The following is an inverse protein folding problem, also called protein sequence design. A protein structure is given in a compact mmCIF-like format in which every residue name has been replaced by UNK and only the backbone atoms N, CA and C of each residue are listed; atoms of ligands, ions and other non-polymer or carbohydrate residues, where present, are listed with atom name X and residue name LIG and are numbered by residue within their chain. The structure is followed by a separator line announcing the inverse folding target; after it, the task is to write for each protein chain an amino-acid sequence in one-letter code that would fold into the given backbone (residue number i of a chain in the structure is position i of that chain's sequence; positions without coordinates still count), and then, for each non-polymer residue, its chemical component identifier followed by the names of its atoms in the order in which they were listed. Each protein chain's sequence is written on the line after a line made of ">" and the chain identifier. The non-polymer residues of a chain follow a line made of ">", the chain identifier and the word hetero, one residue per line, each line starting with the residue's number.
data_IF_400610305714
#
_entry.id   IF_400610305714
#
_cell.length_a   1.000
_cell.length_b   1.000
_cell.length_c   1.000
_cell.angle_alpha   90.00
_cell.angle_beta   90.00
_cell.angle_gamma   90.00
#
_symmetry.space_group_name_H-M   'P 1'
#
loop_
_entity.id
_entity.type
_entity.pdbx_description
1 polymer ?
#
# COMPACT_ATOMS: atom_id res chain seq x y z
N UNK A 1 28.71 25.54 -14.75
CA UNK A 1 29.62 26.98 -14.44
C UNK A 1 28.93 27.13 -12.99
N UNK A 2 29.75 27.19 -11.96
CA UNK A 2 29.77 27.14 -10.83
C UNK A 2 28.17 26.81 -9.72
N UNK A 3 28.06 26.15 -9.02
CA UNK A 3 27.21 25.23 -7.92
C UNK A 3 27.03 26.29 -6.77
N UNK A 4 26.09 26.29 -6.54
CA UNK A 4 25.98 26.85 -5.22
C UNK A 4 24.39 26.28 -4.40
N UNK A 5 25.15 25.18 -3.39
CA UNK A 5 24.43 24.76 -2.18
C UNK A 5 24.11 25.47 -1.31
N UNK A 6 22.85 25.54 -1.02
CA UNK A 6 23.00 26.36 0.45
C UNK A 6 22.26 25.66 1.53
N UNK A 7 23.11 24.86 1.98
CA UNK A 7 22.68 24.06 3.37
C UNK A 7 22.08 25.05 4.54
N UNK A 8 20.38 24.92 5.10
CA UNK A 8 20.11 25.74 6.11
C UNK A 8 20.18 24.94 7.42
N UNK A 9 21.07 24.76 7.85
CA UNK A 9 20.87 24.51 9.21
C UNK A 9 20.12 25.54 10.40
N UNK A 10 19.30 24.17 11.05
CA UNK A 10 17.91 24.90 11.66
C UNK A 10 18.43 24.99 13.55
N UNK A 11 19.45 25.81 13.68
CA UNK A 11 19.66 26.42 15.04
C UNK A 11 19.32 27.59 15.42
N UNK A 12 18.44 27.95 15.70
CA UNK A 12 17.92 29.28 16.76
C UNK A 12 16.37 29.52 16.65
N UNK A 13 15.68 29.36 17.63
CA UNK A 13 14.54 29.84 18.16
C UNK A 13 15.24 31.72 18.89
N UNK A 14 14.96 32.58 17.73
CA UNK A 14 14.60 34.02 18.68
C UNK A 14 13.34 34.94 18.13
N UNK A 15 12.32 35.14 18.76
CA UNK A 15 11.44 36.51 18.23
C UNK A 15 11.80 37.55 17.46
N UNK A 16 10.66 38.02 16.49
CA UNK A 16 10.06 39.24 16.66
C UNK A 16 9.62 39.49 15.14
N UNK A 17 8.30 40.04 14.92
CA UNK A 17 7.71 40.86 14.07
C UNK A 17 7.13 41.05 13.05
N UNK A 18 6.42 40.66 12.78
CA UNK A 18 5.09 41.01 11.60
C UNK A 18 5.58 41.02 9.87
N UNK A 19 5.30 39.81 8.92
CA UNK A 19 4.35 40.42 8.05
C UNK A 19 3.10 39.60 7.93
N UNK A 20 1.59 39.84 7.67
CA UNK A 20 0.45 38.66 7.25
C UNK A 20 1.21 38.65 5.70
N UNK A 21 0.74 37.41 5.03
CA UNK A 21 0.81 37.09 3.67
C UNK A 21 -0.26 37.13 3.55
N UNK A 22 -1.29 37.63 2.87
CA UNK A 22 -2.38 37.69 2.06
C UNK A 22 -2.85 36.63 1.10
N UNK A 23 -3.46 35.93 1.77
CA UNK A 23 -4.04 34.62 1.16
C UNK A 23 -5.15 34.74 0.11
N UNK A 24 -5.84 35.95 -0.05
CA UNK A 24 -6.68 35.83 -1.13
C UNK A 24 -6.52 35.94 -2.90
N UNK A 25 -4.46 36.18 -2.74
CA UNK A 25 -4.00 36.18 -4.32
C UNK A 25 -3.62 34.42 -4.76
N UNK A 26 -3.66 33.65 -3.67
CA UNK A 26 -3.49 31.98 -4.31
C UNK A 26 -4.71 31.36 -4.90
N UNK A 27 -5.30 31.92 -4.48
CA UNK A 27 -6.97 31.12 -4.95
C UNK A 27 -7.17 31.15 -6.42
N UNK A 28 -6.55 31.54 -7.34
CA UNK A 28 -7.04 31.89 -8.71
C UNK A 28 -6.23 31.22 -9.79
N UNK A 29 -5.41 30.21 -9.53
CA UNK A 29 -4.40 29.01 -10.62
C UNK A 29 -4.96 28.22 -10.47
N UNK A 30 -5.59 27.48 -9.85
CA UNK A 30 -6.21 25.99 -10.11
C UNK A 30 -7.36 25.61 -9.94
N UNK A 31 -8.47 26.47 -10.42
CA UNK A 31 -9.53 25.88 -9.96
C UNK A 31 -9.99 25.57 -11.63
N UNK A 32 -9.75 24.92 -12.86
CA UNK A 32 -9.88 24.59 -14.40
C UNK A 32 -9.93 23.13 -14.55
N UNK A 33 -11.41 22.42 -14.34
CA UNK A 33 -11.73 21.74 -15.55
C UNK A 33 -10.96 19.92 -15.28
N UNK A 34 -11.35 19.28 -14.90
CA UNK A 34 -11.46 17.65 -15.50
C UNK A 34 -12.95 17.22 -15.93
N UNK A 35 -12.70 17.45 -17.03
CA UNK A 35 -13.58 17.26 -18.35
C UNK A 35 -13.98 15.76 -18.49
N UNK A 36 -14.61 14.75 -18.31
CA UNK A 36 -14.70 13.64 -18.23
C UNK A 36 -15.57 13.54 -20.11
N UNK A 37 -14.67 13.50 -20.86
CA UNK A 37 -14.99 13.07 -22.36
C UNK A 37 -15.95 11.41 -21.85
N UNK A 38 -17.64 11.86 -22.25
CA UNK A 38 -18.38 10.71 -22.33
C UNK A 38 -18.38 10.99 -23.92
N UNK A 39 -18.15 9.65 -24.69
CA UNK A 39 -18.29 10.12 -25.97
C UNK A 39 -19.66 8.86 -26.02
N UNK A 40 -20.16 10.26 -26.37
CA UNK A 40 -22.38 9.59 -26.73
C UNK A 40 -22.46 10.16 -28.25
N UNK A 41 -22.50 8.51 -28.21
CA UNK A 41 -22.71 8.32 -30.10
C UNK A 41 -24.76 8.59 -29.98
N UNK A 42 -24.75 9.53 -31.09
CA UNK A 42 -26.14 9.95 -31.13
C UNK A 42 -27.15 9.00 -31.53
N UNK A 43 -28.43 8.93 -31.21
CA UNK A 43 -29.67 8.39 -31.20
C UNK A 43 -29.67 8.02 -32.65
N UNK A 44 -31.09 6.97 -32.74
CA UNK A 44 -31.79 6.97 -33.76
C UNK A 44 -33.34 6.17 -32.84
N UNK A 45 -34.53 6.56 -32.77
CA UNK A 45 -35.51 6.71 -31.97
C UNK A 45 -36.25 5.80 -33.37
N UNK A 46 -37.28 5.04 -32.13
CA UNK A 46 -38.43 4.38 -32.59
C UNK A 46 -39.59 3.55 -33.62
N UNK A 47 -39.71 2.45 -33.52
CA UNK A 47 -40.90 2.37 -34.00
C UNK A 47 -40.98 1.02 -33.42
N UNK A 48 -42.40 0.73 -32.68
CA UNK A 48 -43.26 -0.25 -32.05
C UNK A 48 -43.44 -1.11 -33.46
N UNK A 49 -43.28 -2.25 -33.19
CA UNK A 49 -44.02 -3.89 -33.15
C UNK A 49 -44.38 -5.14 -32.78
N UNK A 50 -45.44 -5.69 -32.23
CA UNK A 50 -45.82 -6.53 -31.34
C UNK A 50 -45.29 -8.38 -32.49
N UNK A 51 -45.25 -8.63 -31.48
CA UNK A 51 -44.83 -10.27 -32.02
C UNK A 51 -43.91 -10.80 -31.13
N UNK A 52 -43.94 -12.40 -30.34
CA UNK A 52 -45.02 -13.27 -30.25
C UNK A 52 -44.37 -14.11 -29.02
N UNK A 53 -44.79 -14.63 -28.25
CA UNK A 53 -44.10 -15.79 -27.46
C UNK A 53 -43.93 -17.14 -27.97
N UNK A 54 -42.90 -17.88 -27.61
CA UNK A 54 -42.75 -18.88 -28.06
C UNK A 54 -41.92 -19.65 -27.16
N UNK A 55 -42.77 -20.58 -26.01
CA UNK A 55 -41.70 -21.15 -24.98
C UNK A 55 -41.22 -22.11 -25.16
N UNK A 56 -39.91 -22.06 -24.96
CA UNK A 56 -38.56 -23.07 -24.82
C UNK A 56 -37.74 -23.40 -23.82
N UNK A 57 -38.22 -24.38 -22.75
CA UNK A 57 -37.41 -25.14 -22.03
C UNK A 57 -36.48 -24.37 -21.39
N UNK A 58 -36.70 -24.62 -20.21
CA UNK A 58 -35.18 -24.86 -18.94
C UNK A 58 -35.11 -26.35 -19.17
N UNK A 59 -33.26 -26.36 -19.37
CA UNK A 59 -32.85 -27.70 -18.75
C UNK A 59 -31.86 -27.05 -17.91
N UNK A 60 -31.95 -27.76 -16.63
CA UNK A 60 -31.27 -27.84 -15.37
C UNK A 60 -30.06 -28.28 -15.91
N UNK A 61 -28.88 -27.62 -15.41
CA UNK A 61 -27.58 -28.05 -15.92
C UNK A 61 -27.20 -28.60 -14.51
N UNK A 62 -26.35 -30.08 -14.73
CA UNK A 62 -25.86 -30.59 -13.49
C UNK A 62 -24.50 -30.51 -13.46
N UNK A 63 -24.22 -30.53 -12.80
CA UNK A 63 -22.42 -30.40 -13.02
C UNK A 63 -21.89 -31.69 -13.45
N UNK A 64 -20.88 -30.98 -14.34
CA UNK A 64 -19.51 -31.98 -14.09
C UNK A 64 -18.15 -30.86 -13.80
N UNK A 65 -17.57 -31.94 -12.38
CA UNK A 65 -16.38 -31.06 -11.60
C UNK A 65 -15.59 -31.56 -12.72
N UNK A 66 -14.44 -30.52 -13.47
CA UNK A 66 -13.37 -30.34 -14.18
C UNK A 66 -12.32 -30.46 -12.67
N UNK A 67 -11.45 -31.75 -12.66
CA UNK A 67 -10.79 -31.62 -11.61
C UNK A 67 -9.86 -30.64 -11.98
N UNK A 68 -9.28 -29.90 -10.97
CA UNK A 68 -8.51 -28.83 -11.18
C UNK A 68 -7.19 -29.56 -11.89
N UNK A 69 -6.57 -28.81 -12.98
CA UNK A 69 -5.34 -29.07 -13.45
C UNK A 69 -4.38 -28.41 -12.54
N UNK A 70 -3.78 -29.34 -12.04
CA UNK A 70 -2.63 -28.70 -11.17
C UNK A 70 -1.09 -28.14 -11.42
N UNK A 71 -1.49 -27.47 -12.42
CA UNK A 71 -0.01 -26.82 -12.73
C UNK A 71 0.33 -26.47 -11.28
N UNK A 72 1.91 -26.76 -10.92
CA UNK A 72 2.38 -26.67 -9.82
C UNK A 72 2.41 -25.41 -10.22
N UNK A 73 2.42 -23.94 -9.51
CA UNK A 73 2.49 -22.83 -9.52
C UNK A 73 4.01 -22.99 -9.17
N UNK A 74 5.03 -22.18 -10.24
CA UNK A 74 6.21 -22.27 -9.95
C UNK A 74 6.49 -20.93 -9.25
N UNK A 75 6.95 -21.79 -7.98
CA UNK A 75 7.89 -20.98 -6.80
C UNK A 75 9.43 -20.46 -7.55
N UNK A 76 9.55 -19.23 -6.80
CA UNK A 76 11.07 -18.74 -7.20
C UNK A 76 12.10 -19.97 -6.44
N UNK A 77 13.08 -20.06 -7.37
CA UNK A 77 14.24 -21.15 -6.95
C UNK A 77 15.03 -20.34 -5.75
N UNK A 78 15.52 -19.39 -6.36
CA UNK A 78 16.74 -18.59 -5.89
C UNK A 78 16.15 -17.24 -5.40
N UNK A 79 16.50 -16.23 -4.34
CA UNK A 79 16.70 -15.32 -4.46
C UNK A 79 17.86 -14.75 -4.38
N UNK A 80 19.13 -14.95 -4.47
CA UNK A 80 20.21 -14.49 -5.19
C UNK A 80 21.28 -15.83 -5.55
N UNK A 81 21.05 -16.30 -6.85
CA UNK A 81 21.78 -17.61 -7.33
C UNK A 81 23.19 -17.84 -7.40
N UNK A 82 23.54 -16.75 -7.34
CA UNK A 82 25.25 -16.65 -7.38
C UNK A 82 26.05 -16.09 -5.75
N UNK A 83 24.93 -15.88 -4.95
CA UNK A 83 25.42 -15.27 -3.52
C UNK A 83 26.59 -15.76 -2.81
N UNK A 84 26.51 -17.58 -3.00
CA UNK A 84 27.65 -18.46 -2.56
C UNK A 84 29.08 -18.05 -3.32
N UNK A 85 29.17 -17.66 -4.38
CA UNK A 85 30.13 -18.06 -5.06
C UNK A 85 30.80 -16.26 -5.72
N UNK A 86 29.99 -15.08 -5.92
CA UNK A 86 30.18 -14.09 -6.22
C UNK A 86 29.62 -13.03 -5.17
N UNK A 87 30.87 -12.25 -5.06
CA UNK A 87 30.71 -10.84 -4.08
C UNK A 87 29.44 -10.02 -4.31
N UNK A 88 28.27 -9.63 -3.74
CA UNK A 88 26.93 -9.08 -4.28
C UNK A 88 27.63 -7.26 -3.79
N UNK A 89 26.78 -7.24 -4.98
CA UNK A 89 27.35 -5.36 -5.13
C UNK A 89 25.63 -4.21 -4.11
N UNK A 90 25.62 -3.43 -3.88
CA UNK A 90 24.47 -2.43 -3.60
C UNK A 90 23.46 -2.27 -4.43
N UNK A 91 23.78 -2.55 -5.92
CA UNK A 91 23.23 -2.58 -7.06
C UNK A 91 22.08 -3.70 -7.45
N UNK A 92 22.50 -4.77 -6.44
CA UNK A 92 21.68 -5.71 -6.80
C UNK A 92 20.44 -6.10 -5.14
N UNK A 93 20.94 -4.98 -4.68
CA UNK A 93 19.99 -5.45 -3.50
C UNK A 93 19.72 -4.07 -2.63
N UNK A 94 19.94 -2.55 -3.16
CA UNK A 94 19.85 -1.86 -2.31
C UNK A 94 18.47 -1.29 -2.07
N UNK A 95 17.67 -1.75 -3.15
CA UNK A 95 15.82 -1.74 -3.06
C UNK A 95 15.68 -2.90 -2.91
N UNK A 96 15.58 -3.97 -2.29
CA UNK A 96 15.18 -5.40 -2.17
C UNK A 96 14.71 -5.08 -0.68
N UNK A 97 13.51 -5.54 -0.29
CA UNK A 97 12.50 -5.34 0.68
C UNK A 97 13.05 -6.15 1.74
N UNK A 98 12.98 -5.26 3.02
CA UNK A 98 13.69 -6.35 4.57
C UNK A 98 13.58 -8.29 4.42
N UNK A 99 12.24 -8.33 3.52
CA UNK A 99 11.88 -10.17 3.63
C UNK A 99 12.79 -10.49 2.85
N UNK A 100 13.05 -9.92 1.23
CA UNK A 100 13.92 -10.54 0.34
C UNK A 100 15.39 -10.58 0.93
N UNK A 101 15.78 -9.41 1.77
CA UNK A 101 17.22 -9.72 2.17
C UNK A 101 17.42 -10.70 2.91
N UNK A 102 16.20 -10.87 4.16
CA UNK A 102 16.60 -11.96 5.09
C UNK A 102 16.27 -13.27 4.39
N UNK A 103 15.56 -13.36 3.66
CA UNK A 103 15.56 -14.54 2.38
C UNK A 103 16.40 -14.82 1.91
N UNK A 104 17.40 -13.77 1.02
CA UNK A 104 18.56 -14.09 0.59
C UNK A 104 20.16 -14.36 1.28
N UNK A 105 19.55 -13.62 2.78
CA UNK A 105 20.90 -13.52 3.70
C UNK A 105 20.90 -15.17 4.16
N UNK A 106 19.88 -15.77 4.41
CA UNK A 106 19.41 -17.22 5.01
C UNK A 106 19.43 -18.15 4.19
N UNK A 107 19.47 -17.83 2.41
CA UNK A 107 19.62 -18.70 1.85
C UNK A 107 20.98 -19.25 1.41
N UNK A 108 21.84 -18.37 1.98
CA UNK A 108 23.47 -18.34 2.14
C UNK A 108 23.91 -19.97 3.06
N UNK A 109 23.17 -19.81 4.15
CA UNK A 109 23.07 -20.82 4.92
C UNK A 109 22.78 -21.92 4.65
N UNK A 110 21.13 -21.77 3.91
CA UNK A 110 20.62 -23.07 3.78
C UNK A 110 21.30 -23.85 2.44
N UNK A 111 22.46 -23.11 1.39
CA UNK A 111 22.66 -24.23 0.73
C UNK A 111 23.93 -25.25 1.45
N UNK A 112 24.10 -24.86 3.02
CA UNK A 112 24.90 -25.50 3.51
C UNK A 112 24.25 -26.36 4.60
N UNK A 113 23.11 -26.79 4.30
CA UNK A 113 21.83 -27.67 5.20
C UNK A 113 21.77 -26.78 6.92
N UNK A 114 22.31 -25.53 6.68
CA UNK A 114 21.15 -25.00 7.90
C UNK A 114 20.27 -25.13 8.69
N UNK A 115 20.00 -25.79 9.84
CA UNK A 115 18.67 -26.03 10.08
C UNK A 115 17.97 -25.06 10.91
N UNK A 116 17.01 -24.40 10.17
CA UNK A 116 15.99 -23.19 11.10
C UNK A 116 15.16 -23.50 11.71
N UNK A 117 15.38 -22.52 13.29
CA UNK A 117 14.51 -22.81 14.05
C UNK A 117 13.34 -21.85 13.91
N UNK A 118 13.44 -21.05 13.30
CA UNK A 118 12.40 -19.84 12.78
C UNK A 118 11.28 -20.14 11.75
N UNK A 119 10.31 -21.40 12.07
CA UNK A 119 8.85 -22.14 11.51
C UNK A 119 8.56 -21.53 9.63
N UNK A 120 8.86 -19.94 9.83
CA UNK A 120 8.57 -19.83 8.58
C UNK A 120 10.12 -19.81 7.72
N UNK A 121 11.03 -19.17 7.77
CA UNK A 121 12.06 -20.29 7.23
C UNK A 121 12.74 -21.47 7.23
N UNK A 122 12.06 -22.11 7.90
CA UNK A 122 12.38 -23.71 8.05
C UNK A 122 11.38 -23.98 6.73
N UNK A 123 9.82 -23.53 6.54
CA UNK A 123 8.72 -23.92 5.92
C UNK A 123 9.12 -23.54 4.34
N UNK A 124 9.95 -22.13 4.16
CA UNK A 124 10.12 -21.57 2.68
C UNK A 124 11.39 -22.41 2.65
N UNK A 125 12.59 -22.50 3.21
CA UNK A 125 13.54 -23.47 2.39
C UNK A 125 13.21 -24.90 2.42
N UNK A 126 12.15 -25.05 3.12
CA UNK A 126 11.77 -27.14 2.97
C UNK A 126 10.91 -27.04 1.77
N UNK A 127 10.62 -25.85 0.78
CA UNK A 127 10.19 -25.97 0.11
C UNK A 127 10.55 -26.24 -1.36
N UNK A 128 12.31 -25.76 -0.99
CA UNK A 128 13.39 -25.77 -2.28
C UNK A 128 13.94 -26.71 -1.79
N UNK A 129 13.77 -27.07 -4.16
CA UNK A 129 14.13 -28.66 -3.83
C UNK A 129 15.68 -28.87 -3.71
N UNK A 130 16.40 -28.03 -3.95
CA UNK A 130 17.91 -27.90 -4.16
C UNK A 130 18.38 -27.98 -2.12
N UNK A 131 17.27 -27.51 -1.28
CA UNK A 131 17.59 -27.47 0.27
C UNK A 131 17.70 -28.53 0.80
N UNK A 132 18.62 -29.26 1.57
CA UNK A 132 19.25 -30.69 2.24
C UNK A 132 19.41 -30.41 3.46
N UNK A 133 18.63 -30.27 4.58
CA UNK A 133 19.03 -29.80 6.16
C UNK A 133 20.22 -31.23 6.65
N UNK A 134 21.31 -30.72 7.23
CA UNK A 134 22.84 -31.14 7.36
C UNK A 134 22.70 -31.22 9.09
N UNK A 135 22.25 -32.04 9.58
CA UNK A 135 22.96 -31.97 11.18
C UNK A 135 24.11 -31.76 12.10
N UNK A 136 25.00 -32.44 10.76
CA UNK A 136 26.89 -32.54 10.67
C UNK A 136 26.94 -30.43 10.39
N UNK A 137 26.65 -29.82 9.76
CA UNK A 137 26.99 -28.56 9.40
C UNK A 137 27.24 -27.99 10.76
N UNK A 138 28.09 -27.06 10.61
CA UNK A 138 29.11 -26.63 11.65
C UNK A 138 29.57 -24.94 11.59
N UNK A 139 28.51 -24.24 10.47
CA UNK A 139 28.58 -23.04 9.95
C UNK A 139 29.49 -22.61 9.52
N UNK A 140 30.10 -23.39 8.78
CA UNK A 140 31.50 -22.60 7.69
C UNK A 140 31.37 -22.18 6.51
N UNK A 141 31.32 -20.81 6.14
CA UNK A 141 31.12 -19.76 5.31
C UNK A 141 32.64 -19.66 4.59
N UNK A 142 32.26 -19.48 3.43
CA UNK A 142 33.38 -19.11 2.85
C UNK A 142 33.94 -17.52 2.46
N UNK A 143 35.08 -17.19 2.26
CA UNK A 143 35.07 -15.51 2.53
C UNK A 143 34.56 -14.70 1.91
N UNK A 144 33.76 -15.34 0.55
CA UNK A 144 32.67 -14.45 -0.25
C UNK A 144 31.49 -14.23 0.29
N UNK A 145 31.07 -15.85 1.15
CA UNK A 145 29.45 -15.79 1.47
C UNK A 145 29.74 -14.85 2.77
N UNK A 146 30.44 -14.67 3.37
CA UNK A 146 31.34 -13.88 4.97
C UNK A 146 30.73 -12.30 4.66
N UNK A 147 31.55 -12.07 3.23
CA UNK A 147 31.17 -10.27 2.87
C UNK A 147 29.48 -10.27 2.51
N UNK A 148 29.02 -11.36 1.71
CA UNK A 148 27.90 -11.07 1.64
C UNK A 148 26.99 -10.88 2.54
N UNK A 149 26.80 -11.80 3.57
CA UNK A 149 26.54 -11.75 4.70
C UNK A 149 26.24 -10.87 5.44
N UNK A 150 27.76 -10.11 5.21
CA UNK A 150 28.15 -8.61 6.38
C UNK A 150 27.23 -7.79 5.23
N UNK A 151 27.36 -7.85 3.95
CA UNK A 151 26.56 -6.41 3.21
C UNK A 151 25.08 -6.58 3.61
N UNK A 152 24.81 -7.69 3.33
CA UNK A 152 22.78 -8.15 3.59
C UNK A 152 22.67 -7.85 4.32
N UNK A 153 23.23 -8.19 5.58
CA UNK A 153 23.11 -7.69 7.34
C UNK A 153 22.82 -5.65 7.23
N UNK A 154 23.63 -5.30 6.15
CA UNK A 154 23.78 -3.83 6.49
C UNK A 154 22.39 -3.22 6.07
N UNK A 155 21.88 -3.49 5.13
CA UNK A 155 21.19 -2.89 4.59
C UNK A 155 19.69 -3.55 5.21
N UNK A 156 19.20 -4.65 5.60
CA UNK A 156 18.66 -5.05 6.81
C UNK A 156 18.17 -3.62 8.21
N UNK A 157 19.59 -3.50 8.11
CA UNK A 157 19.73 -2.79 9.70
C UNK A 157 19.26 -1.59 8.85
N UNK A 158 19.68 -0.89 8.00
CA UNK A 158 19.17 0.47 7.07
C UNK A 158 17.80 -0.10 6.98
N UNK A 159 17.27 -0.56 6.46
CA UNK A 159 15.54 -0.59 6.96
C UNK A 159 14.94 -0.94 8.12
N UNK A 160 15.62 -1.36 8.64
CA UNK A 160 15.24 -1.27 10.48
C UNK A 160 15.27 -0.10 11.16
N UNK A 161 16.55 0.84 10.19
CA UNK A 161 16.33 2.27 10.70
C UNK A 161 15.40 3.64 9.76
N UNK A 162 14.89 3.13 8.82
CA UNK A 162 13.80 3.31 7.91
C UNK A 162 12.73 3.14 7.88
N UNK A 163 12.06 3.41 9.47
CA UNK A 163 10.49 2.92 9.71
C UNK A 163 9.52 3.76 8.86
N UNK A 164 8.75 3.07 8.41
CA UNK A 164 7.18 3.70 8.56
C UNK A 164 6.21 3.61 10.00
N UNK A 165 6.15 4.80 10.44
CA UNK A 165 5.80 5.07 11.52
C UNK A 165 4.74 5.76 11.87
N UNK A 166 2.99 5.51 12.71
CA UNK A 166 2.36 6.98 12.85
C UNK A 166 2.88 8.42 12.97
N UNK A 167 2.62 9.48 11.75
CA UNK A 167 2.62 10.72 11.94
C UNK A 167 2.48 11.43 13.02
N UNK A 168 1.54 11.00 13.08
CA UNK A 168 0.27 12.31 14.38
C UNK A 168 -0.21 10.69 15.01
N UNK A 169 -0.19 11.72 16.56
CA UNK A 169 -0.65 10.63 17.43
C UNK A 169 -2.71 10.77 17.83
N UNK A 170 -3.15 11.26 16.90
CA UNK A 170 -4.62 11.29 16.79
C UNK A 170 -4.95 10.42 15.73
N UNK A 171 -4.18 9.88 14.86
CA UNK A 171 -4.57 9.00 13.83
C UNK A 171 -2.57 8.03 13.44
N UNK A 172 -3.30 6.97 13.92
CA UNK A 172 -1.92 6.32 13.71
C UNK A 172 -2.25 5.31 12.25
N UNK A 173 -2.78 5.71 11.39
CA UNK A 173 -3.21 5.11 10.53
C UNK A 173 -2.54 6.07 9.16
N UNK A 174 -2.23 7.37 9.62
CA UNK A 174 -1.54 8.12 8.83
C UNK A 174 0.09 8.40 9.27
N UNK A 175 0.54 7.42 8.27
CA UNK A 175 1.94 6.85 8.36
C UNK A 175 3.44 7.68 7.86
N UNK A 176 4.23 8.04 7.96
CA UNK A 176 5.43 8.90 7.25
C UNK A 176 6.96 7.81 7.55
N UNK A 177 7.94 7.85 6.87
CA UNK A 177 8.90 7.89 7.16
C UNK A 177 10.25 8.37 7.81
N UNK A 178 10.70 7.67 8.34
CA UNK A 178 11.79 8.15 9.30
C UNK A 178 13.07 7.45 9.38
N UNK A 179 14.20 8.35 8.91
CA UNK A 179 15.64 7.11 8.76
C UNK A 179 15.84 8.25 7.74
N UNK A 180 17.45 7.30 7.10
CA UNK A 180 18.06 8.27 5.90
C UNK A 180 17.86 6.72 5.15
N UNK A 181 17.09 7.52 3.85
CA UNK A 181 16.62 6.62 2.41
C UNK A 181 17.81 6.46 1.31
N UNK A 182 19.16 6.83 2.00
CA UNK A 182 20.36 6.90 0.86
C UNK A 182 20.65 6.26 0.33
N UNK A 183 20.08 4.95 0.90
CA UNK A 183 20.62 3.48 0.34
C UNK A 183 19.78 2.93 -0.73
N UNK A 184 18.50 3.68 -0.84
CA UNK A 184 17.63 3.12 -1.69
C UNK A 184 18.45 3.51 -3.28
N UNK A 185 18.18 2.65 -4.11
CA UNK A 185 18.78 2.60 -5.74
C UNK A 185 17.51 3.66 -6.50
N UNK A 186 18.13 3.83 -7.52
CA UNK A 186 16.86 4.08 -8.67
C UNK A 186 17.38 3.49 -9.82
N UNK A 187 18.28 2.40 -9.65
CA UNK A 187 19.06 1.62 -10.81
C UNK A 187 19.18 -0.10 -10.29
N UNK A 188 18.61 -1.04 -10.49
CA UNK A 188 18.70 -2.38 -9.96
C UNK A 188 19.16 -3.77 -11.26
N UNK A 189 19.74 -4.36 -11.16
CA UNK A 189 19.93 -5.68 -11.52
C UNK A 189 18.90 -6.82 -10.64
N UNK A 190 17.51 -7.42 -11.04
CA UNK A 190 16.96 -8.50 -10.18
C UNK A 190 16.45 -9.01 -11.05
N UNK A 191 16.35 -10.33 -10.91
CA UNK A 191 15.46 -11.28 -11.46
C UNK A 191 13.98 -11.47 -10.96
N UNK A 192 13.13 -10.29 -11.75
CA UNK A 192 11.88 -9.95 -11.59
C UNK A 192 10.56 -11.37 -11.60
N UNK A 193 10.92 -11.97 -12.86
CA UNK A 193 10.14 -13.36 -12.85
C UNK A 193 10.49 -14.66 -12.93
N UNK A 194 11.17 -14.19 -11.97
CA UNK A 194 12.34 -16.47 -11.36
C UNK A 194 12.63 -16.83 -12.55
N UNK A 195 12.61 -16.30 -13.54
CA UNK A 195 12.90 -17.40 -14.68
C UNK A 195 14.86 -17.72 -14.64
N UNK A 196 15.42 -16.54 -13.67
CA UNK A 196 16.72 -16.93 -13.19
C UNK A 196 17.71 -15.96 -14.05
N UNK A 197 17.44 -14.97 -14.69
CA UNK A 197 17.87 -13.87 -15.76
C UNK A 197 17.68 -12.79 -15.14
N UNK A 198 18.33 -11.76 -14.79
CA UNK A 198 18.15 -10.17 -14.07
C UNK A 198 17.79 -9.50 -15.20
N UNK A 199 16.74 -9.20 -14.82
CA UNK A 199 16.36 -7.93 -15.51
C UNK A 199 16.75 -5.96 -15.05
N UNK A 200 17.00 -5.51 -15.96
CA UNK A 200 17.83 -4.09 -15.61
C UNK A 200 16.76 -3.27 -15.60
N UNK A 201 16.74 -2.75 -14.32
CA UNK A 201 15.48 -2.01 -14.14
C UNK A 201 15.98 -0.10 -13.86
N UNK A 202 15.15 0.60 -13.88
CA UNK A 202 15.93 1.86 -14.17
C UNK A 202 14.50 2.98 -13.80
N UNK A 203 14.62 3.94 -12.94
CA UNK A 203 13.64 5.17 -12.61
C UNK A 203 14.44 5.90 -13.29
N UNK A 204 14.00 6.48 -14.42
CA UNK A 204 14.24 7.61 -14.76
C UNK A 204 13.83 8.93 -14.99
N UNK A 205 14.39 10.24 -13.93
CA UNK A 205 13.47 11.35 -13.57
C UNK A 205 13.33 11.87 -15.01
N UNK A 206 12.12 12.97 -15.06
CA UNK A 206 11.92 13.64 -15.95
C UNK A 206 12.67 14.86 -16.31
N UNK A 207 13.15 15.37 -17.85
CA UNK A 207 13.86 15.96 -18.18
C UNK A 207 13.60 17.53 -17.82
N UNK A 208 12.12 17.79 -17.74
CA UNK A 208 11.44 19.10 -16.98
C UNK A 208 10.59 18.83 -15.64
N UNK A 209 10.55 19.70 -15.19
CA UNK A 209 9.94 19.90 -13.51
C UNK A 209 8.49 19.20 -14.05
N UNK A 210 8.14 19.58 -14.74
CA UNK A 210 6.30 19.74 -15.04
C UNK A 210 6.35 17.77 -15.67
N UNK A 211 7.27 17.08 -16.00
CA UNK A 211 7.22 16.11 -16.94
C UNK A 211 7.27 14.68 -15.50
N UNK A 212 6.80 13.54 -16.58
CA UNK A 212 6.65 12.51 -15.85
C UNK A 212 8.13 11.58 -15.57
N UNK A 213 7.83 10.70 -14.36
CA UNK A 213 9.17 9.52 -14.77
C UNK A 213 8.86 8.44 -15.50
N UNK A 214 9.92 7.77 -15.58
CA UNK A 214 9.76 6.73 -16.20
C UNK A 214 9.88 5.81 -16.28
N UNK A 215 9.64 4.25 -15.81
CA UNK A 215 10.18 3.15 -15.86
C UNK A 215 10.61 2.24 -16.44
N UNK A 216 11.42 2.22 -16.35
CA UNK A 216 12.20 0.98 -17.52
C UNK A 216 12.68 -0.12 -16.83
N UNK A 217 12.31 -1.16 -17.21
CA UNK A 217 12.43 -2.44 -17.52
C UNK A 217 13.13 -3.62 -18.62
N UNK A 218 14.71 -3.39 -18.67
CA UNK A 218 15.09 -4.21 -20.03
C UNK A 218 15.08 -3.22 -21.33
N UNK A 219 13.76 -3.58 -22.25
CA UNK A 219 13.58 -2.74 -23.22
C UNK A 219 12.52 -2.14 -23.23
N UNK A 220 11.27 -2.65 -22.26
CA UNK A 220 10.16 -1.10 -21.78
C UNK A 220 10.26 -0.49 -21.02
N UNK A 221 9.78 0.06 -21.37
CA UNK A 221 9.57 2.13 -20.48
C UNK A 221 8.33 2.33 -21.02
N UNK A 222 7.97 2.73 -19.73
CA UNK A 222 6.52 3.11 -19.02
C UNK A 222 6.59 4.43 -18.39
N UNK A 223 5.78 5.14 -18.97
CA UNK A 223 5.73 6.75 -17.97
C UNK A 223 4.73 6.28 -16.91
N UNK A 224 5.93 6.97 -15.57
CA UNK A 224 5.06 6.35 -14.35
C UNK A 224 4.87 8.18 -14.04
N UNK A 225 3.78 8.17 -12.84
CA UNK A 225 3.34 9.70 -12.93
C UNK A 225 4.58 10.62 -11.74
N UNK A 226 3.66 12.09 -11.78
CA UNK A 226 4.93 13.14 -11.61
C UNK A 226 4.68 13.50 -10.37
N UNK A 227 5.30 13.91 -9.59
CA UNK A 227 5.88 14.17 -8.22
C UNK A 227 6.61 13.12 -7.24
N UNK A 228 8.01 13.54 -7.23
CA UNK A 228 8.21 13.03 -5.71
C UNK A 228 8.64 11.72 -5.75
N UNK A 229 8.81 11.02 -6.73
CA UNK A 229 9.67 9.32 -6.89
C UNK A 229 11.14 9.05 -6.78
N UNK A 230 11.18 9.49 -5.52
CA UNK A 230 12.62 9.02 -5.36
C UNK A 230 13.69 8.63 -5.68
N UNK A 231 12.97 7.01 -5.57
CA UNK A 231 13.34 5.53 -5.08
C UNK A 231 12.46 4.56 -5.95
N UNK A 232 13.03 3.11 -6.24
CA UNK A 232 12.01 1.94 -6.30
C UNK A 232 12.36 1.32 -5.37
N UNK A 233 11.06 0.37 -5.20
CA UNK A 233 11.62 -0.75 -3.98
C UNK A 233 10.92 -1.48 -4.62
N UNK A 234 11.63 -3.40 -4.21
CA UNK A 234 11.57 -4.21 -5.12
C UNK A 234 11.03 -5.35 -3.50
N UNK A 235 9.46 -5.29 -3.90
CA UNK A 235 8.91 -5.97 -2.74
C UNK A 235 8.54 -7.69 -3.34
N UNK A 236 8.28 -9.13 -2.68
CA UNK A 236 7.78 -10.08 -2.69
C UNK A 236 6.28 -9.90 -2.38
N UNK A 237 5.02 -9.59 -3.23
CA UNK A 237 3.85 -9.80 -2.54
C UNK A 237 3.30 -10.90 -2.13
N UNK A 238 3.66 -12.23 -2.52
CA UNK A 238 3.63 -13.29 -2.87
C UNK A 238 4.48 -14.33 -2.55
N UNK A 239 5.02 -15.25 -1.44
CA UNK A 239 6.54 -15.72 -1.33
C UNK A 239 6.27 -16.73 -2.07
N UNK A 240 4.86 -17.59 -2.38
CA UNK A 240 4.94 -18.72 -3.13
C UNK A 240 4.54 -18.74 -4.84
N UNK A 241 4.86 -17.33 -5.13
CA UNK A 241 4.66 -17.14 -6.83
C UNK A 241 6.54 -16.78 -7.00
N UNK A 242 6.33 -16.67 -8.53
CA UNK A 242 8.09 -16.55 -9.26
C UNK A 242 8.28 -15.47 -9.25
N UNK A 243 7.17 -14.32 -8.56
CA UNK A 243 7.31 -12.25 -9.13
C UNK A 243 7.98 -12.35 -7.73
N UNK A 244 8.78 -10.82 -8.20
CA UNK A 244 8.96 -9.91 -7.23
C UNK A 244 8.33 -8.70 -8.23
N UNK A 245 7.82 -7.37 -7.05
CA UNK A 245 6.68 -6.52 -8.01
C UNK A 245 7.51 -5.46 -7.82
N UNK A 246 7.65 -4.43 -8.31
CA UNK A 246 8.35 -3.00 -8.59
C UNK A 246 7.19 -2.30 -7.26
N UNK A 247 7.57 -1.52 -6.65
CA UNK A 247 6.77 -0.88 -5.78
C UNK A 247 7.18 0.82 -6.09
N UNK A 248 6.73 1.69 -6.50
CA UNK A 248 6.75 2.86 -7.02
C UNK A 248 6.29 4.09 -5.71
N UNK A 249 6.45 4.82 -4.90
CA UNK A 249 5.71 5.62 -4.02
C UNK A 249 6.16 6.59 -3.90
N UNK A 250 4.63 7.56 -4.37
CA UNK A 250 4.46 9.01 -4.57
C UNK A 250 4.27 9.73 -3.34
N UNK A 251 5.20 10.34 -3.22
CA UNK A 251 5.81 11.32 -1.85
C UNK A 251 5.37 13.09 -1.94
N UNK A 252 4.01 13.30 -1.55
CA UNK A 252 3.63 14.50 -1.31
C UNK A 252 3.32 15.15 -0.14
N UNK A 253 3.50 16.61 -0.29
CA UNK A 253 2.92 17.31 0.85
C UNK A 253 1.84 17.21 1.24
N UNK A 254 0.91 17.10 0.25
CA UNK A 254 -0.49 16.79 0.42
C UNK A 254 -1.00 15.12 0.96
N UNK A 255 -0.89 14.66 1.67
CA UNK A 255 -1.11 13.74 2.26
C UNK A 255 -1.64 12.42 1.58
N UNK A 256 -2.72 13.29 1.09
CA UNK A 256 -3.54 12.49 0.50
C UNK A 256 -3.74 12.15 -0.81
N UNK A 257 -2.72 12.66 -1.36
CA UNK A 257 -2.33 12.47 -2.58
C UNK A 257 -0.87 11.85 -3.00
N UNK A 258 -0.41 10.74 -1.66
CA UNK A 258 0.53 9.81 -1.78
C UNK A 258 -0.10 8.61 -1.72
N UNK A 259 0.49 7.39 -2.91
CA UNK A 259 0.39 7.03 -3.61
C UNK A 259 1.33 5.68 -3.44
N UNK A 260 1.01 4.45 -3.92
CA UNK A 260 1.85 3.66 -3.91
C UNK A 260 1.39 2.55 -5.15
N UNK A 261 1.98 2.88 -6.97
CA UNK A 261 2.10 1.89 -7.41
C UNK A 261 2.81 0.66 -7.67
N UNK A 262 2.00 -0.38 -7.76
CA UNK A 262 2.63 -1.91 -8.22
C UNK A 262 3.08 -2.69 -9.49
N UNK A 263 3.71 -2.69 -9.77
CA UNK A 263 4.08 -3.05 -11.29
C UNK A 263 4.89 -4.91 -11.09
N UNK A 264 4.17 -5.88 -12.02
CA UNK A 264 5.03 -6.87 -12.38
C UNK A 264 4.98 -7.48 -13.99
N UNK A 265 6.58 -7.30 -13.75
CA UNK A 265 6.59 -8.26 -15.23
C UNK A 265 6.94 -9.71 -15.65
N UNK A 266 6.18 -10.21 -16.49
CA UNK A 266 6.73 -11.73 -16.64
C UNK A 266 7.95 -12.17 -18.01
N UNK A 267 8.24 -11.34 -18.18
CA UNK A 267 9.17 -11.47 -19.16
C UNK A 267 8.96 -10.73 -20.40
N UNK A 268 7.99 -10.81 -20.89
CA UNK A 268 7.73 -9.94 -22.05
C UNK A 268 7.02 -8.91 -21.49
N UNK A 269 5.92 -8.80 -20.68
CA UNK A 269 5.29 -7.64 -20.58
C UNK A 269 5.59 -6.94 -19.18
N UNK A 270 5.20 -5.55 -19.04
CA UNK A 270 5.41 -4.92 -17.67
C UNK A 270 4.50 -4.02 -17.05
N UNK A 271 3.29 -4.77 -16.40
CA UNK A 271 1.71 -3.74 -16.32
C UNK A 271 1.98 -3.10 -15.10
N UNK A 272 1.18 -2.49 -14.91
CA UNK A 272 0.57 -1.78 -13.34
C UNK A 272 -0.40 -2.91 -12.81
N UNK A 273 -0.21 -3.45 -11.79
CA UNK A 273 -1.50 -4.05 -11.22
C UNK A 273 -2.23 -3.51 -9.89
N UNK A 274 -1.42 -2.56 -9.53
CA UNK A 274 -2.35 -1.61 -8.85
C UNK A 274 -1.85 -0.29 -8.67
N UNK A 275 -2.79 0.34 -8.11
CA UNK A 275 -2.16 1.83 -7.06
C UNK A 275 -2.79 2.19 -6.12
N UNK A 276 -2.14 2.12 -4.95
CA UNK A 276 -3.08 2.14 -3.20
C UNK A 276 -3.02 3.29 -3.06
N UNK A 277 -3.84 4.28 -2.37
CA UNK A 277 -3.28 5.19 -1.40
C UNK A 277 -2.15 5.44 -0.50
N UNK A 278 -1.62 6.24 -0.03
CA UNK A 278 -0.49 5.90 1.26
C UNK A 278 0.36 5.26 0.58
N UNK A 279 1.68 4.91 1.64
CA UNK A 279 2.42 4.65 1.45
C UNK A 279 2.62 2.73 1.58
N UNK A 280 2.72 2.13 0.81
CA UNK A 280 2.62 0.45 0.83
C UNK A 280 3.39 -0.46 0.68
N UNK A 281 4.35 0.23 0.26
CA UNK A 281 5.76 -0.75 0.02
C UNK A 281 6.47 -1.11 1.02
N UNK A 282 6.35 -0.62 2.14
CA UNK A 282 7.02 -0.91 3.61
C UNK A 282 6.89 -2.12 3.74
N UNK A 283 7.91 -3.01 4.46
CA UNK A 283 7.53 -4.59 4.38
C UNK A 283 6.31 -4.85 5.88
N UNK A 284 6.17 -3.60 6.66
CA UNK A 284 5.02 -3.91 7.64
C UNK A 284 3.87 -3.82 6.87
N UNK A 285 3.67 -3.07 5.68
CA UNK A 285 2.42 -3.41 5.27
C UNK A 285 1.77 -4.73 4.47
N UNK A 286 3.11 -5.72 4.05
CA UNK A 286 2.40 -6.59 3.32
C UNK A 286 2.54 -7.83 3.75
N UNK A 287 2.09 -8.94 4.02
CA UNK A 287 2.44 -10.39 4.64
C UNK A 287 3.08 -11.25 3.85
N UNK A 288 3.00 -10.61 2.52
CA UNK A 288 3.80 -12.07 1.56
C UNK A 288 3.25 -13.16 1.40
N UNK A 289 1.72 -12.89 1.77
CA UNK A 289 1.01 -14.07 1.00
C UNK A 289 -0.52 -13.49 0.35
N UNK A 290 0.10 -12.32 -0.72
CA UNK A 290 -1.21 -11.38 -1.66
C UNK A 290 -1.84 -10.76 -0.82
N UNK A 291 -1.62 -10.29 1.01
CA UNK A 291 -2.52 -9.51 1.77
C UNK A 291 -1.46 -8.10 1.67
N UNK A 292 -2.12 -6.65 1.34
CA UNK A 292 -1.43 -5.32 1.52
C UNK A 292 -2.52 -4.64 2.07
N UNK A 293 -1.77 -3.70 2.88
CA UNK A 293 -3.02 -2.80 3.68
C UNK A 293 -2.29 -1.46 3.21
N UNK A 294 -3.11 -0.30 3.32
CA UNK A 294 -2.93 1.05 2.65
C UNK A 294 -3.86 1.73 3.60
N UNK A 295 -3.56 3.15 3.37
CA UNK A 295 -4.07 4.00 4.38
C UNK A 295 -4.97 4.80 2.99
N UNK A 296 -6.00 5.27 3.59
CA UNK A 296 -6.84 6.48 2.54
C UNK A 296 -7.79 7.23 3.54
N UNK A 297 -7.58 8.71 3.06
CA UNK A 297 -8.22 9.47 3.42
C UNK A 297 -9.63 9.69 3.72
N UNK A 298 -10.77 9.70 5.01
CA UNK A 298 -11.95 10.01 5.06
C UNK A 298 -12.42 11.26 5.34
N UNK A 299 -13.49 11.36 5.24
CA UNK A 299 -13.71 12.89 5.20
C UNK A 299 -15.48 13.01 5.97
N UNK A 300 -16.01 12.00 5.53
CA UNK A 300 -17.00 11.77 6.01
C UNK A 300 -18.05 12.26 7.40
N UNK A 301 -17.23 12.62 8.54
CA UNK A 301 -17.68 13.11 9.28
C UNK A 301 -16.14 14.17 10.16
N UNK A 302 -15.19 13.34 10.21
CA UNK A 302 -14.13 14.42 10.63
C UNK A 302 -12.90 14.22 9.15
N UNK A 303 -11.92 14.51 9.12
CA UNK A 303 -10.43 14.18 8.72
C UNK A 303 -9.68 13.05 9.14
N UNK A 304 -9.43 12.00 8.89
CA UNK A 304 -8.79 11.03 9.49
C UNK A 304 -8.46 9.73 8.38
N UNK A 305 -7.90 8.90 8.43
CA UNK A 305 -7.16 7.82 7.57
C UNK A 305 -7.63 6.24 8.12
N UNK A 306 -8.53 5.49 7.49
CA UNK A 306 -8.52 4.26 7.69
C UNK A 306 -7.41 3.38 6.84
N UNK A 307 -6.91 2.51 7.20
CA UNK A 307 -6.13 1.37 6.71
C UNK A 307 -7.94 0.40 6.31
N UNK A 308 -7.12 0.42 4.60
CA UNK A 308 -7.58 -0.62 3.70
C UNK A 308 -7.03 -1.49 3.40
N UNK A 309 -7.42 -2.84 3.57
CA UNK A 309 -6.76 -4.40 2.71
C UNK A 309 -6.89 -4.55 1.36
N UNK A 310 -6.00 -4.82 0.57
CA UNK A 310 -5.93 -5.83 -0.64
C UNK A 310 -5.48 -6.96 -0.63
N UNK A 311 -6.11 -7.63 -1.41
CA UNK A 311 -5.84 -9.31 -2.16
C UNK A 311 -5.31 -8.62 -3.25
N UNK A 312 -4.29 -9.98 -3.11
CA UNK A 312 -3.66 -10.49 -4.68
C UNK A 312 -4.37 -11.49 -5.65
N UNK A 313 -4.94 -11.15 -6.39
CA UNK A 313 -5.60 -11.98 -6.95
C UNK A 313 -5.22 -13.47 -7.76
N UNK A 314 -5.43 -14.38 -8.16
CA UNK A 314 -4.45 -15.83 -9.36
C UNK A 314 -4.43 -14.99 -10.24
N UNK A 315 -4.37 -13.92 -10.97
CA UNK A 315 -4.08 -12.87 -11.71
C UNK A 315 -3.44 -11.99 -11.72
N UNK A 316 -2.65 -11.70 -10.42
CA UNK A 316 -1.70 -11.73 -9.72
C UNK A 316 -2.06 -9.85 -10.07
N UNK A 317 -3.25 -9.07 -9.50
CA UNK A 317 -3.54 -8.04 -9.62
C UNK A 317 -4.58 -7.89 -7.97
N UNK A 318 -3.78 -6.74 -7.47
CA UNK A 318 -4.34 -6.37 -6.02
C UNK A 318 -6.03 -5.75 -6.24
N UNK A 319 -6.93 -6.59 -4.93
CA UNK A 319 -8.14 -5.54 -5.08
C UNK A 319 -8.56 -5.24 -3.53
N UNK A 320 -9.09 -4.06 -3.51
CA UNK A 320 -9.39 -3.70 -1.75
C UNK A 320 -10.55 -5.28 -1.65
N UNK A 321 -10.34 -5.67 -0.10
CA UNK A 321 -11.01 -6.24 0.44
C UNK A 321 -12.08 -5.36 1.15
N UNK A 322 -13.83 -5.38 0.61
CA UNK A 322 -14.71 -4.91 1.21
C UNK A 322 -14.93 -5.49 2.84
N UNK A 323 -14.47 -4.52 3.77
CA UNK A 323 -15.04 -4.49 5.31
C UNK A 323 -15.64 -3.96 5.79
N UNK A 324 -16.51 -4.42 7.00
CA UNK A 324 -17.59 -4.03 6.83
C UNK A 324 -17.86 -3.06 8.13
N UNK A 325 -16.36 -2.39 8.26
CA UNK A 325 -16.11 -1.46 9.90
C UNK A 325 -14.41 -0.90 9.14
N UNK A 326 -14.62 0.18 9.58
CA UNK A 326 -12.65 0.92 9.21
C UNK A 326 -13.04 1.45 10.75
N UNK A 327 -11.92 1.18 11.74
CA UNK A 327 -11.78 1.86 12.93
C UNK A 327 -10.89 2.96 12.87
N UNK A 328 -11.10 3.98 13.41
CA UNK A 328 -10.53 5.37 13.50
C UNK A 328 -9.67 5.17 15.00
N UNK A 329 -8.33 4.77 15.11
CA UNK A 329 -7.48 5.06 16.36
C UNK A 329 -6.72 5.79 16.38
N UNK A 330 -6.25 6.68 17.82
CA UNK A 330 -7.21 5.95 18.36
C UNK A 330 -8.22 7.09 18.38
N UNK A 331 -9.77 6.26 19.11
CA UNK A 331 -10.86 6.81 19.03
C UNK A 331 -11.43 8.10 19.28
N UNK A 332 -11.85 8.99 18.55
CA UNK A 332 -12.32 10.90 18.87
C UNK A 332 -13.11 11.01 20.12
N UNK A 333 -12.93 11.60 21.36
CA UNK A 333 -13.19 11.88 22.64
C UNK A 333 -14.31 13.22 22.13
N UNK A 334 -15.60 12.78 22.08
CA UNK A 334 -16.58 14.05 21.56
C UNK A 334 -17.85 14.21 22.77
N UNK A 335 -18.68 15.86 22.60
CA UNK A 335 -19.17 15.88 23.27
C UNK A 335 -20.48 16.09 22.51
N UNK A 336 -21.60 15.75 22.50
CA UNK A 336 -22.97 15.81 21.66
C UNK A 336 -23.65 17.41 22.11
N UNK A 337 -24.15 18.23 21.18
CA UNK A 337 -24.46 19.47 21.00
C UNK A 337 -26.09 19.39 21.07
N UNK A 338 -26.34 18.85 20.30
CA UNK A 338 -27.71 18.29 19.71
C UNK A 338 -28.46 17.09 19.60
N UNK A 339 -29.80 17.13 20.32
CA UNK A 339 -30.06 15.65 20.51
C UNK A 339 -30.15 14.80 18.70
N UNK A 340 -29.53 13.26 18.93
CA UNK A 340 -29.74 12.57 17.74
C UNK A 340 -29.91 11.21 17.77
N UNK A 341 -30.57 10.62 17.02
CA UNK A 341 -31.48 9.09 17.57
C UNK A 341 -29.86 8.44 16.58
N UNK A 342 -29.61 7.43 17.15
CA UNK A 342 -28.84 6.72 16.82
C UNK A 342 -29.58 5.00 17.42
N UNK A 343 -28.97 4.10 16.63
CA UNK A 343 -28.99 2.73 16.23
C UNK A 343 -28.24 1.49 17.09
N UNK A 344 -28.56 0.18 17.64
CA UNK A 344 -27.50 -0.59 18.30
C UNK A 344 -27.10 -1.33 16.93
N UNK A 345 -27.54 -1.48 15.84
CA UNK A 345 -27.30 -1.93 14.94
C UNK A 345 -27.63 -0.98 13.55
N UNK A 346 -26.54 -1.61 12.79
CA UNK A 346 -26.78 -0.42 11.34
C UNK A 346 -27.99 -0.54 10.69
N UNK A 347 -28.13 -2.06 10.47
CA UNK A 347 -29.14 -2.51 9.48
C UNK A 347 -30.62 -2.62 10.08
N UNK A 348 -30.66 -1.69 11.44
CA UNK A 348 -32.36 -2.04 12.43
C UNK A 348 -32.17 -1.01 12.41
N UNK A 349 -33.41 -0.33 11.77
CA UNK A 349 -34.01 0.90 12.05
C UNK A 349 -34.93 0.96 13.01
N UNK A 350 -35.41 -0.08 13.80
CA UNK A 350 -36.75 -0.07 14.50
C UNK A 350 -36.31 0.45 15.91
N UNK A 351 -34.90 0.16 16.28
CA UNK A 351 -34.88 0.88 17.68
C UNK A 351 -33.85 1.65 18.05
N UNK A 352 -34.24 2.70 17.86
CA UNK A 352 -33.72 4.07 18.16
C UNK A 352 -33.31 4.28 19.02
N UNK A 353 -32.23 4.95 19.68
CA UNK A 353 -31.91 5.51 20.92
C UNK A 353 -31.44 6.61 20.64
N UNK A 354 -31.69 7.77 21.91
CA UNK A 354 -31.58 9.47 21.98
C UNK A 354 -30.45 9.21 22.60
N UNK A 355 -29.42 10.10 21.95
CA UNK A 355 -28.38 10.74 22.43
C UNK A 355 -28.82 12.55 22.62
N UNK A 356 -28.44 13.00 24.16
CA UNK A 356 -28.79 13.83 24.75
C UNK A 356 -27.83 15.27 24.40
N UNK A 357 -28.12 16.31 24.19
CA UNK A 357 -27.34 17.71 24.80
C UNK A 357 -26.43 17.06 26.43
N UNK A 358 -24.91 17.21 26.02
CA UNK A 358 -23.94 17.32 27.07
C UNK A 358 -23.79 15.37 27.28
N UNK A 359 -24.60 14.51 26.65
CA UNK A 359 -23.44 13.11 26.52
C UNK A 359 -22.27 12.97 26.29
N UNK A 360 -21.09 12.44 26.51
CA UNK A 360 -19.80 11.84 25.93
C UNK A 360 -20.05 10.52 25.34
N UNK A 361 -19.09 10.99 24.42
CA UNK A 361 -19.14 9.87 23.41
C UNK A 361 -17.97 9.90 22.46
N UNK A 362 -17.42 8.79 22.09
CA UNK A 362 -16.03 8.61 21.08
C UNK A 362 -16.46 7.95 19.97
N UNK A 363 -16.29 8.64 18.74
CA UNK A 363 -15.90 8.63 17.43
C UNK A 363 -14.84 7.00 17.26
N UNK A 364 -15.52 5.79 16.97
CA UNK A 364 -15.22 4.59 16.63
C UNK A 364 -14.18 4.52 15.19
N UNK A 365 -14.94 4.96 14.09
CA UNK A 365 -14.80 4.63 12.91
C UNK A 365 -15.87 4.57 11.88
N UNK A 366 -16.12 4.78 10.67
CA UNK A 366 -17.38 4.44 10.09
C UNK A 366 -17.38 2.80 8.45
N UNK A 367 -18.14 2.84 8.28
CA UNK A 367 -18.48 1.82 7.53
C UNK A 367 -18.45 2.07 5.68
N UNK A 368 -17.83 3.51 5.28
CA UNK A 368 -17.93 3.77 3.91
C UNK A 368 -19.37 4.11 3.36
N UNK A 369 -20.28 3.91 4.17
CA UNK A 369 -21.40 3.77 3.81
C UNK A 369 -22.40 4.94 4.43
N UNK A 370 -21.61 5.62 4.81
CA UNK A 370 -22.40 6.39 5.80
C UNK A 370 -22.76 6.32 7.62
N UNK A 371 -22.19 5.28 7.44
CA UNK A 371 -22.70 4.48 8.91
C UNK A 371 -21.47 5.43 9.76
N UNK A 372 -21.70 6.14 10.63
CA UNK A 372 -20.35 6.09 11.57
C UNK A 372 -20.80 5.67 13.23
N UNK A 373 -19.92 4.84 13.57
CA UNK A 373 -20.22 3.88 14.87
C UNK A 373 -19.27 4.95 15.88
N UNK A 374 -20.12 4.74 17.29
CA UNK A 374 -19.87 6.09 18.56
C UNK A 374 -20.08 5.24 19.22
N UNK A 375 -19.31 4.89 20.33
CA UNK A 375 -19.29 4.45 21.92
C UNK A 375 -20.01 5.22 22.81
N UNK A 376 -20.52 5.27 23.85
CA UNK A 376 -21.49 5.92 24.85
C UNK A 376 -20.37 5.90 25.94
N UNK A 377 -20.96 6.74 26.85
CA UNK A 377 -19.94 7.34 28.47
C UNK A 377 -19.65 5.37 28.98
N UNK A 378 -21.44 4.67 28.86
CA UNK A 378 -21.33 3.46 29.54
C UNK A 378 -20.82 1.91 28.33
N UNK A 379 -19.99 2.59 27.29
CA UNK A 379 -19.44 1.89 26.30
C UNK A 379 -20.50 0.58 26.06
N UNK A 380 -21.30 1.51 25.81
CA UNK A 380 -22.09 0.46 24.47
C UNK A 380 -21.80 1.31 23.16
N UNK A 381 -21.74 0.22 22.03
CA UNK A 381 -21.35 1.03 20.86
C UNK A 381 -22.93 0.90 19.96
N UNK A 382 -22.62 2.30 19.41
CA UNK A 382 -24.11 2.85 18.61
C UNK A 382 -24.14 3.02 17.47
N UNK A 383 -24.41 3.12 16.34
CA UNK A 383 -24.58 3.77 14.95
C UNK A 383 -25.89 4.78 15.09
N UNK A 384 -24.67 6.16 14.20
CA UNK A 384 -25.65 7.19 13.83
C UNK A 384 -25.27 7.10 12.04
N UNK A 385 -26.35 6.90 10.96
CA UNK A 385 -26.60 7.43 9.81
C UNK A 385 -26.58 8.75 9.42
N UNK A 386 -25.67 9.27 8.85
CA UNK A 386 -25.79 10.13 7.73
C UNK A 386 -26.52 10.74 6.95
N UNK A 387 -27.60 11.64 6.84
CA UNK A 387 -28.38 11.68 5.69
C UNK A 387 -27.52 12.19 4.50
N UNK A 388 -28.56 12.11 3.17
CA UNK A 388 -27.72 12.56 1.78
C UNK A 388 -27.63 13.83 1.80
N UNK A 389 -27.85 15.55 2.83
CA UNK A 389 -27.20 16.05 2.87
C UNK A 389 -25.74 17.13 3.65
N UNK A 390 -25.38 17.18 2.90
CA UNK A 390 -24.08 18.18 3.91
C UNK A 390 -24.41 18.31 4.93
N UNK A 391 -24.08 17.63 6.16
CA UNK A 391 -24.25 18.11 7.48
C UNK A 391 -23.23 18.71 7.84
N UNK A 392 -23.08 20.10 8.83
CA UNK A 392 -22.31 20.72 9.42
C UNK A 392 -22.17 19.91 11.11
N UNK A 393 -21.32 19.12 11.15
CA UNK A 393 -21.14 18.12 12.12
C UNK A 393 -20.66 19.00 13.51
N UNK A 394 -19.91 19.96 13.47
CA UNK A 394 -19.35 20.84 14.16
C UNK A 394 -21.14 21.35 15.18
N UNK A 395 -21.66 21.66 14.40
CA UNK A 395 -23.29 22.43 14.78
C UNK A 395 -23.80 20.64 15.89
N UNK A 396 -23.61 19.60 15.85
CA UNK A 396 -24.24 18.39 16.47
C UNK A 396 -22.96 18.17 17.50
N UNK A 397 -21.73 17.89 17.40
CA UNK A 397 -20.81 17.55 18.65
C UNK A 397 -19.99 18.58 18.72
N UNK A 398 -19.35 18.49 20.21
CA UNK A 398 -18.05 19.53 20.64
C UNK A 398 -17.31 18.63 20.73
N UNK A 399 -15.63 19.03 20.82
CA UNK A 399 -14.41 18.40 20.62
C UNK A 399 -13.38 18.85 19.63
N UNK A 400 -12.63 17.69 19.53
CA UNK A 400 -11.59 17.41 18.39
C UNK A 400 -12.27 17.39 17.50
N UNK A 401 -12.59 17.71 16.73
CA UNK A 401 -12.94 17.54 15.21
C UNK A 401 -12.04 17.72 14.15
N UNK A 402 -11.25 17.31 13.54
CA UNK A 402 -10.11 17.15 12.74
C UNK A 402 -10.42 17.38 11.67
N UNK A 403 -10.36 19.01 11.14
CA UNK A 403 -10.65 19.28 9.51
C UNK A 403 -9.90 20.42 8.79
N UNK A 404 -9.05 20.20 7.94
CA UNK A 404 -8.03 20.67 6.86
C UNK A 404 -8.72 21.23 6.17
#
# INVERSE_FOLDING_TARGET
>A
MVCLCAIINLNSYDKVGVNKMDLQKYRLIYGGLALSLIVSGCAYAGKEKAAERVAGNLVTARGTTAAPSTVAVATREYILKDSSNTVLSPEKIGSLDNRILMLARNEIFARHGYIFKQKDLQDYFAAKPWYHADSAYKEHLSPTEKQNVALLRNYEAKYADYKLEPSHTDDVHLRGYKGDSSFKQKKMNVDLNGDGCEEGIQLIPPETELGNFKLKVNNITMEVGSELLPYLDIVDLDIDDPYFEIALQMDSQMVFLRSTSFFAYDGETLRQIAELPGFSAHSSMFDGQGRVVSAEESNNFQTWFRDLVFSLDAEHSLHEEQQDFYPMEPSTPLTIKKEIAVQFNKDDTNDAFLLEPGDNVKFLGDDKLGHIKLQTSMGKEVWYTTGDEYVDYSSFFDGLILYD
#
